data_IF_846524552956
#
_entry.id   IF_846524552956
#
_cell.length_a   1.000
_cell.length_b   1.000
_cell.length_c   1.000
_cell.angle_alpha   90.00
_cell.angle_beta   90.00
_cell.angle_gamma   90.00
#
_symmetry.space_group_name_H-M   'P 1'
#
loop_
_entity.id
_entity.type
_entity.pdbx_description
1 polymer ?
#
# COMPACT_ATOMS: atom_id res chain seq x y z
N UNK A 1 15.14 -5.56 4.61
CA UNK A 1 15.31 -4.81 5.65
C UNK A 1 16.10 -2.99 5.20
N UNK A 2 16.06 -2.01 6.50
CA UNK A 2 16.45 -0.82 6.08
C UNK A 2 17.99 -1.15 5.70
N UNK A 3 18.87 -2.16 6.14
CA UNK A 3 19.94 -1.83 5.43
C UNK A 3 20.06 -2.69 3.86
N UNK A 4 19.01 -2.88 3.35
CA UNK A 4 19.04 -3.50 1.72
C UNK A 4 19.15 -2.50 1.05
N UNK A 5 20.29 -2.87 0.20
CA UNK A 5 20.78 -2.03 -0.92
C UNK A 5 18.91 -1.42 -1.73
N UNK A 6 19.31 -0.25 -2.08
CA UNK A 6 17.67 0.13 -2.73
C UNK A 6 18.12 -0.30 -4.22
N UNK A 7 17.48 -0.62 -4.76
CA UNK A 7 17.58 -1.23 -6.68
C UNK A 7 15.83 -1.00 -7.07
N UNK A 8 16.13 0.60 -7.28
CA UNK A 8 15.05 1.06 -8.02
C UNK A 8 14.97 0.48 -9.65
N UNK A 9 14.25 0.13 -10.17
CA UNK A 9 14.19 0.23 -11.51
C UNK A 9 12.75 0.63 -12.37
N UNK A 10 11.95 1.25 -11.60
CA UNK A 10 11.15 2.43 -11.98
C UNK A 10 11.29 3.84 -12.03
N UNK A 11 11.08 4.36 -12.85
CA UNK A 11 11.52 6.03 -12.81
C UNK A 11 11.25 6.94 -11.96
N UNK A 12 10.47 6.36 -10.86
CA UNK A 12 9.48 6.95 -9.84
C UNK A 12 10.20 6.57 -8.64
N UNK A 13 10.74 4.82 -8.57
CA UNK A 13 11.60 4.72 -7.35
C UNK A 13 13.09 4.71 -7.82
N UNK A 14 13.36 5.31 -8.95
CA UNK A 14 14.85 5.55 -9.45
C UNK A 14 14.73 7.81 -8.12
N UNK A 15 13.89 8.03 -9.02
CA UNK A 15 13.78 9.51 -8.38
C UNK A 15 13.72 9.80 -7.11
N UNK A 16 12.66 9.14 -6.48
CA UNK A 16 12.23 9.22 -4.78
C UNK A 16 13.96 8.79 -3.63
N UNK A 17 14.74 7.85 -4.64
CA UNK A 17 16.04 7.20 -4.09
C UNK A 17 17.34 8.36 -4.09
N UNK A 18 16.95 9.22 -5.17
CA UNK A 18 18.12 10.35 -5.64
C UNK A 18 17.32 11.46 -4.40
N UNK A 19 16.12 11.51 -4.17
CA UNK A 19 15.93 12.59 -3.55
C UNK A 19 16.12 12.27 -1.83
N UNK A 20 16.50 11.18 -1.45
CA UNK A 20 16.72 10.38 -0.24
C UNK A 20 18.74 10.72 -0.30
N UNK A 21 19.09 10.72 -1.61
CA UNK A 21 20.53 10.63 -1.24
C UNK A 21 20.70 12.06 -1.37
N UNK A 22 20.23 12.71 -1.71
CA UNK A 22 19.75 14.26 -1.61
C UNK A 22 20.13 14.98 -0.42
N UNK A 23 19.07 14.34 0.26
CA UNK A 23 18.53 14.96 1.77
C UNK A 23 19.76 14.82 2.89
N UNK A 24 20.05 12.96 2.43
CA UNK A 24 21.51 12.71 3.22
C UNK A 24 22.71 13.83 2.95
N UNK A 25 23.23 13.63 1.96
CA UNK A 25 24.43 14.85 1.36
C UNK A 25 23.59 16.33 2.27
N UNK A 26 22.50 16.92 2.05
CA UNK A 26 22.23 18.22 2.68
C UNK A 26 22.99 18.09 4.23
N UNK A 27 21.62 16.95 4.90
CA UNK A 27 22.06 16.61 6.49
C UNK A 27 23.35 16.73 6.46
N UNK A 28 24.31 16.31 6.24
CA UNK A 28 25.56 16.17 6.50
C UNK A 28 26.48 17.38 6.24
N UNK A 29 25.61 18.13 5.21
CA UNK A 29 26.94 19.73 5.11
C UNK A 29 25.72 20.88 6.06
N UNK A 30 24.93 20.73 6.37
CA UNK A 30 23.78 21.66 7.24
C UNK A 30 23.71 21.62 8.72
N UNK A 31 23.86 20.01 8.87
CA UNK A 31 23.56 19.77 10.32
C UNK A 31 22.03 19.66 10.37
N UNK A 32 21.19 19.42 8.87
CA UNK A 32 19.67 19.85 9.33
C UNK A 32 19.42 17.84 9.77
N UNK A 33 18.48 17.90 10.24
CA UNK A 33 18.14 16.88 10.93
C UNK A 33 16.98 15.45 9.86
N UNK A 34 17.86 14.46 9.64
CA UNK A 34 16.75 13.84 8.64
C UNK A 34 16.29 12.50 8.90
N UNK A 35 14.95 12.54 8.78
CA UNK A 35 14.63 10.83 9.36
C UNK A 35 13.62 10.44 8.21
N UNK A 36 13.77 9.80 7.45
CA UNK A 36 13.02 8.47 5.97
C UNK A 36 12.68 7.51 6.45
N UNK A 37 11.35 7.30 6.17
CA UNK A 37 10.00 6.57 6.39
C UNK A 37 10.20 5.85 5.14
N UNK A 38 10.16 4.65 4.73
CA UNK A 38 9.82 4.24 3.55
C UNK A 38 8.72 3.05 4.33
N UNK A 39 7.57 3.45 3.31
CA UNK A 39 6.09 2.38 3.45
C UNK A 39 5.54 2.01 2.35
N UNK A 40 5.01 0.49 2.41
CA UNK A 40 4.43 -0.66 1.18
C UNK A 40 3.35 0.86 0.84
N UNK A 41 2.49 -0.43 0.05
CA UNK A 41 1.41 0.36 -0.76
C UNK A 41 0.45 0.89 1.16
N UNK A 42 0.03 2.12 0.82
CA UNK A 42 -0.50 3.28 1.74
C UNK A 42 -1.98 3.08 1.40
N UNK A 43 -2.67 2.15 1.72
CA UNK A 43 -4.50 1.98 1.89
C UNK A 43 -4.96 3.19 3.13
N UNK A 44 -6.52 3.52 2.85
CA UNK A 44 -6.75 3.87 3.70
C UNK A 44 -8.87 5.00 3.21
N UNK A 45 -9.34 6.31 3.43
CA UNK A 45 -10.08 6.94 3.14
C UNK A 45 -9.19 8.00 2.24
N UNK A 46 -9.79 8.51 1.00
CA UNK A 46 -9.49 9.04 -0.08
C UNK A 46 -7.74 8.47 -0.76
N UNK A 47 -7.86 7.24 -0.77
CA UNK A 47 -6.74 6.26 -1.31
C UNK A 47 -6.44 6.63 -2.85
N UNK A 48 -5.38 7.01 -3.45
CA UNK A 48 -5.78 7.26 -4.93
C UNK A 48 -5.15 5.94 -5.53
N UNK A 49 -4.84 5.72 -6.74
CA UNK A 49 -4.09 4.49 -7.86
C UNK A 49 -4.64 3.22 -7.59
N UNK A 50 -3.48 2.41 -7.26
CA UNK A 50 -3.62 1.02 -7.87
C UNK A 50 -4.21 0.44 -6.76
N UNK A 51 -4.62 0.65 -4.94
CA UNK A 51 -5.97 0.65 -4.15
C UNK A 51 -7.22 0.65 -4.58
N UNK A 52 -7.79 1.70 -5.10
CA UNK A 52 -8.68 2.49 -5.44
C UNK A 52 -9.25 1.45 -6.82
N UNK A 53 -8.35 0.81 -7.48
CA UNK A 53 -8.44 0.57 -8.78
C UNK A 53 -9.01 -0.81 -8.18
N UNK A 54 -8.57 -1.55 -7.60
CA UNK A 54 -8.91 -2.76 -6.92
C UNK A 54 -10.37 -3.04 -6.35
N UNK A 55 -10.38 -1.34 -5.23
CA UNK A 55 -11.86 -1.52 -4.40
C UNK A 55 -12.59 -1.60 -5.88
N UNK A 56 -12.97 -0.59 -7.32
CA UNK A 56 -13.63 -0.18 -7.96
C UNK A 56 -13.51 -2.01 -9.04
N UNK A 57 -12.42 -3.10 -8.92
CA UNK A 57 -12.56 -3.96 -9.70
C UNK A 57 -13.05 -5.00 -8.95
N UNK A 58 -12.78 -5.16 -7.41
CA UNK A 58 -13.65 -6.16 -6.37
C UNK A 58 -15.52 -5.63 -6.39
N UNK A 59 -15.70 -4.45 -6.33
CA UNK A 59 -17.19 -3.37 -6.47
C UNK A 59 -18.29 -3.66 -7.69
N UNK A 60 -17.16 -4.20 -8.86
CA UNK A 60 -18.06 -4.55 -10.14
C UNK A 60 -18.11 -6.20 -10.13
N UNK A 61 -17.87 -6.94 -9.18
CA UNK A 61 -18.13 -8.10 -8.68
C UNK A 61 -17.82 -9.30 -10.61
N UNK A 62 -17.16 -8.87 -10.93
CA UNK A 62 -16.75 -9.82 -11.88
C UNK A 62 -15.93 -10.52 -11.45
N UNK A 63 -15.96 -12.12 -12.13
CA UNK A 63 -14.70 -13.24 -11.64
C UNK A 63 -13.53 -12.30 -11.86
N UNK A 64 -12.70 -13.42 -11.33
CA UNK A 64 -11.28 -12.10 -11.22
C UNK A 64 -10.39 -13.65 -10.84
N UNK A 65 -8.88 -13.43 -12.22
CA UNK A 65 -8.31 -14.62 -12.00
C UNK A 65 -7.12 -14.42 -10.84
N UNK A 66 -7.35 -14.76 -9.58
CA UNK A 66 -6.42 -14.13 -8.66
C UNK A 66 -6.43 -15.59 -7.77
N UNK A 67 -7.00 -16.58 -8.19
CA UNK A 67 -7.15 -17.71 -7.05
C UNK A 67 -6.02 -18.45 -7.05
N UNK A 68 -4.99 -18.30 -8.00
CA UNK A 68 -3.64 -19.39 -7.75
C UNK A 68 -2.51 -18.22 -7.29
N UNK A 69 -2.84 -17.02 -6.78
CA UNK A 69 -1.87 -15.91 -6.75
C UNK A 69 -2.01 -16.40 -5.12
N UNK A 70 -0.20 -17.24 -4.94
CA UNK A 70 0.23 -17.17 -3.38
C UNK A 70 1.55 -15.90 -3.41
N UNK A 71 1.07 -15.25 -2.89
CA UNK A 71 1.71 -13.83 -2.38
C UNK A 71 1.78 -13.73 -1.07
N UNK A 72 2.41 -12.87 -0.37
CA UNK A 72 1.61 -11.74 0.74
C UNK A 72 2.69 -10.29 0.78
N UNK A 73 1.68 -9.32 1.22
CA UNK A 73 2.21 -7.88 0.82
C UNK A 73 2.19 -7.14 2.07
N UNK A 74 3.10 -6.76 2.88
CA UNK A 74 2.62 -5.59 3.88
C UNK A 74 1.91 -4.45 3.21
N UNK A 75 1.33 -3.74 4.00
CA UNK A 75 0.37 -2.57 3.48
C UNK A 75 0.27 -2.12 4.63
N UNK A 76 0.45 -0.74 4.37
CA UNK A 76 0.03 0.79 5.97
C UNK A 76 -1.34 1.36 5.72
N UNK A 77 -2.01 1.77 6.70
CA UNK A 77 -2.88 2.47 6.74
C UNK A 77 -2.56 3.76 6.79
N UNK A 78 -3.57 4.96 6.45
CA UNK A 78 -2.82 6.14 6.23
C UNK A 78 -3.01 6.67 7.56
N UNK A 79 -3.50 6.55 8.69
CA UNK A 79 -3.74 7.08 10.33
C UNK A 79 -2.62 6.20 10.94
N UNK A 80 -1.78 4.75 10.41
CA UNK A 80 -0.73 4.21 10.70
C UNK A 80 0.26 4.94 10.62
N UNK A 81 0.66 5.52 8.82
CA UNK A 81 1.89 6.07 8.62
C UNK A 81 1.63 7.70 9.38
N UNK A 82 0.62 8.42 9.29
CA UNK A 82 0.63 9.48 9.76
C UNK A 82 1.08 9.16 11.08
N UNK A 83 0.34 8.21 12.00
CA UNK A 83 1.18 8.23 13.47
C UNK A 83 2.64 7.74 13.60
N UNK A 84 3.41 7.35 12.76
CA UNK A 84 4.54 6.67 12.70
C UNK A 84 5.43 7.79 12.03
N UNK A 85 5.32 9.16 10.99
CA UNK A 85 5.71 9.90 10.84
C UNK A 85 5.53 11.26 12.39
N UNK A 86 4.69 11.42 13.09
CA UNK A 86 4.78 11.90 13.97
C UNK A 86 5.89 11.33 15.09
N UNK A 87 5.73 9.78 15.27
CA UNK A 87 6.68 9.33 15.98
C UNK A 87 8.24 9.93 15.61
N UNK A 88 8.44 9.38 14.53
CA UNK A 88 9.89 10.54 13.88
C UNK A 88 10.21 11.47 13.98
N UNK A 89 9.09 12.90 13.80
CA UNK A 89 9.46 13.80 14.21
C UNK A 89 9.86 14.35 15.96
N UNK A 90 8.47 13.80 16.65
CA UNK A 90 8.66 13.95 17.67
C UNK A 90 10.41 13.21 18.58
N UNK A 91 10.82 12.38 18.38
CA UNK A 91 11.57 11.55 18.75
C UNK A 91 13.24 11.92 18.42
N UNK A 92 13.85 12.41 19.39
CA UNK A 92 15.45 12.40 18.94
C UNK A 92 16.24 11.68 18.84
N UNK A 93 15.90 10.42 19.09
CA UNK A 93 16.63 8.66 18.77
C UNK A 93 15.72 8.41 17.32
N UNK A 94 15.21 9.22 16.49
CA UNK A 94 14.64 8.91 15.02
C UNK A 94 15.87 9.54 14.00
N UNK A 95 16.72 10.80 14.67
CA UNK A 95 17.33 11.26 13.77
C UNK A 95 18.45 10.65 12.98
N UNK A 96 18.40 10.87 11.42
CA UNK A 96 19.48 9.75 10.95
C UNK A 96 19.17 9.13 10.65
N UNK A 97 18.42 8.17 10.55
CA UNK A 97 17.58 7.11 10.82
C UNK A 97 16.73 6.86 9.41
N UNK A 98 17.13 5.56 8.82
CA UNK A 98 15.80 5.38 7.92
C UNK A 98 14.42 3.90 8.81
N UNK A 99 13.59 4.50 9.12
CA UNK A 99 12.48 3.71 9.18
C UNK A 99 11.56 2.32 7.90
N UNK A 100 11.68 1.72 8.13
CA UNK A 100 10.16 0.46 7.23
C UNK A 100 9.12 0.71 8.51
N UNK A 101 8.13 1.24 7.70
CA UNK A 101 7.25 1.20 8.53
C UNK A 101 5.48 -0.21 7.75
N UNK A 102 4.72 -0.76 8.20
CA UNK A 102 3.61 -1.55 8.44
C UNK A 102 3.06 -1.51 9.12
N UNK A 103 1.62 -2.56 9.02
CA UNK A 103 0.47 -2.59 9.66
C UNK A 103 0.78 -4.05 10.93
N UNK A 104 2.15 -4.36 10.70
CA UNK A 104 2.35 -5.75 11.10
C UNK A 104 2.16 -6.83 10.70
N UNK A 105 0.95 -6.94 9.65
CA UNK A 105 0.87 -8.19 9.47
C UNK A 105 0.55 -8.29 7.43
N UNK A 106 1.44 -9.66 6.91
CA UNK A 106 0.80 -9.45 5.86
C UNK A 106 -0.07 -9.99 4.65
N UNK A 107 -0.83 -9.78 4.04
CA UNK A 107 -2.24 -10.69 3.37
C UNK A 107 -1.77 -10.65 1.99
N UNK A 108 -2.32 -11.94 1.19
CA UNK A 108 -2.19 -12.15 -0.18
C UNK A 108 -3.42 -11.41 -0.86
N UNK A 109 -2.91 -11.32 -2.25
CA UNK A 109 -3.92 -11.10 -2.97
C UNK A 109 -5.24 -11.29 -3.11
N UNK A 110 -5.68 -12.70 -3.23
CA UNK A 110 -6.66 -13.50 -3.08
C UNK A 110 -7.64 -13.07 -1.60
N UNK A 111 -6.79 -13.28 0.02
CA UNK A 111 -7.37 -12.76 0.75
C UNK A 111 -7.67 -11.25 0.96
N UNK A 112 -6.96 -10.45 0.63
CA UNK A 112 -7.24 -8.77 0.50
C UNK A 112 -8.67 -9.04 -0.49
N UNK A 113 -8.66 -9.71 -1.88
CA UNK A 113 -9.96 -9.20 -2.44
C UNK A 113 -10.92 -10.06 -1.85
N UNK A 114 -10.80 -10.82 -1.11
CA UNK A 114 -12.37 -12.16 -0.73
C UNK A 114 -12.45 -10.59 0.19
N UNK A 115 -11.67 -10.36 1.49
CA UNK A 115 -11.73 -8.83 2.61
C UNK A 115 -12.41 -8.00 2.15
N UNK A 116 -12.21 -7.11 0.71
CA UNK A 116 -13.03 -6.56 0.19
C UNK A 116 -14.23 -6.75 -0.55
N UNK A 117 -14.41 -7.68 -0.52
CA UNK A 117 -15.70 -8.32 -1.51
C UNK A 117 -16.72 -8.55 -0.32
N UNK A 118 -16.32 -8.95 1.01
CA UNK A 118 -17.23 -9.16 1.90
C UNK A 118 -17.54 -7.79 2.77
N UNK A 119 -16.78 -6.59 2.80
CA UNK A 119 -17.08 -5.41 3.44
C UNK A 119 -17.89 -4.52 2.31
N UNK A 120 -17.70 -4.93 0.78
CA UNK A 120 -18.57 -4.22 -0.25
C UNK A 120 -19.85 -5.03 -0.29
N UNK A 121 -20.22 -6.21 0.50
CA UNK A 121 -21.10 -6.78 0.64
C UNK A 121 -21.07 -7.55 -1.16
N UNK A 122 -19.76 -7.74 -1.49
CA UNK A 122 -20.13 -8.27 -3.10
C UNK A 122 -19.60 -9.68 -2.84
N UNK A 123 -19.76 -10.77 -3.70
CA UNK A 123 -19.28 -11.99 -3.59
C UNK A 123 -17.74 -11.75 -4.31
N UNK A 124 -17.04 -12.43 -3.90
CA UNK A 124 -15.80 -12.37 -4.58
C UNK A 124 -15.74 -13.94 -5.27
N UNK A 125 -15.54 -13.81 -6.70
CA UNK A 125 -15.53 -14.93 -7.78
C UNK A 125 -13.94 -14.98 -7.78
N UNK A 126 -13.05 -15.69 -7.28
CA UNK A 126 -12.01 -15.85 -8.29
C UNK A 126 -11.87 -17.11 -8.53
N UNK A 127 -11.24 -16.91 -9.74
CA UNK A 127 -10.86 -18.49 -10.69
C UNK A 127 -9.69 -18.53 -10.52
N UNK A 128 -9.10 -20.05 -10.48
CA UNK A 128 -7.95 -20.41 -11.00
C UNK A 128 -6.90 -20.06 -12.02
N UNK A 129 -6.03 -19.19 -11.92
CA UNK A 129 -5.05 -18.98 -13.29
C UNK A 129 -3.63 -19.07 -13.23
N UNK A 130 -2.82 -20.10 -13.92
CA UNK A 130 -1.39 -19.71 -13.89
C UNK A 130 -0.66 -17.97 -13.61
N UNK A 131 -0.22 -17.91 -12.91
CA UNK A 131 0.58 -16.32 -12.49
C UNK A 131 1.36 -16.35 -13.89
N UNK A 132 1.78 -17.41 -14.54
CA UNK A 132 2.53 -17.08 -16.12
C UNK A 132 1.76 -16.29 -17.07
N UNK A 133 0.63 -16.89 -17.16
CA UNK A 133 -0.16 -16.15 -18.03
C UNK A 133 -0.58 -14.80 -17.68
N UNK A 134 -0.81 -14.68 -16.58
CA UNK A 134 -1.45 -13.32 -15.90
C UNK A 134 -0.28 -12.53 -16.28
N UNK A 135 1.24 -12.52 -16.36
CA UNK A 135 2.25 -11.42 -16.55
C UNK A 135 2.35 -11.95 -18.05
N UNK A 136 1.73 -12.72 -18.83
CA UNK A 136 2.07 -12.64 -20.45
C UNK A 136 1.05 -11.46 -20.74
N UNK A 137 -0.44 -11.47 -20.57
CA UNK A 137 -1.16 -11.11 -20.66
C UNK A 137 -0.87 -9.63 -20.42
N UNK A 138 -0.89 -9.44 -19.04
CA UNK A 138 -0.54 -8.39 -18.27
C UNK A 138 1.23 -7.09 -19.66
N UNK A 139 1.80 -8.27 -19.86
CA UNK A 139 2.89 -7.50 -21.03
C UNK A 139 2.20 -7.43 -22.33
N UNK A 140 1.45 -7.90 -22.87
CA UNK A 140 0.73 -8.09 -24.45
C UNK A 140 -0.18 -6.75 -24.05
N UNK A 141 -0.81 -6.16 -22.82
CA UNK A 141 -1.66 -5.01 -22.83
C UNK A 141 -0.91 -4.09 -22.12
N UNK A 142 0.66 -4.13 -21.86
CA UNK A 142 0.86 -2.64 -21.13
C UNK A 142 0.90 -2.57 -19.94
N UNK A 143 -0.17 -3.80 -19.07
CA UNK A 143 -0.31 -3.35 -17.91
C UNK A 143 0.60 -4.64 -16.94
N UNK A 144 2.20 -5.07 -17.44
CA UNK A 144 2.94 -5.51 -16.78
C UNK A 144 3.20 -5.74 -15.25
N UNK A 145 3.25 -4.18 -14.96
CA UNK A 145 3.87 -3.83 -13.25
C UNK A 145 2.62 -3.83 -13.07
N UNK A 146 1.30 -3.50 -12.95
CA UNK A 146 -0.21 -3.69 -11.99
C UNK A 146 -0.54 -5.26 -11.55
N UNK A 147 -0.05 -6.03 -12.70
CA UNK A 147 0.08 -7.77 -13.05
C UNK A 147 1.44 -7.82 -11.70
N UNK A 148 2.28 -7.65 -11.63
CA UNK A 148 3.55 -7.81 -11.58
C UNK A 148 3.27 -7.16 -9.44
N UNK A 149 2.70 -5.66 -9.39
CA UNK A 149 2.09 -5.71 -8.14
C UNK A 149 1.25 -6.20 -7.68
N UNK A 150 0.65 -7.11 -7.94
CA UNK A 150 -1.01 -7.88 -7.73
C UNK A 150 0.25 -9.68 -7.35
N UNK A 151 1.01 -10.06 -8.24
CA UNK A 151 1.41 -10.97 -7.88
C UNK A 151 2.50 -11.26 -7.20
N UNK A 152 3.05 -10.29 -6.81
CA UNK A 152 4.83 -10.47 -6.24
C UNK A 152 4.31 -10.17 -4.85
N UNK A 153 5.60 -10.64 -3.86
CA UNK A 153 5.45 -10.34 -2.58
C UNK A 153 6.06 -9.19 -2.74
N UNK A 154 5.55 -8.54 -0.89
CA UNK A 154 6.65 -7.35 -0.87
C UNK A 154 6.45 -7.18 0.66
N UNK A 155 7.24 -7.93 1.52
CA UNK A 155 7.61 -7.88 3.47
C UNK A 155 8.42 -6.98 3.45
N UNK A 156 7.67 -6.08 4.35
CA UNK A 156 8.37 -5.20 4.56
C UNK A 156 8.42 -5.24 6.82
N UNK A 157 9.70 -5.34 7.21
CA UNK A 157 10.09 -5.63 8.26
C UNK A 157 10.18 -4.39 8.80
N UNK A 158 9.48 -3.96 9.81
CA UNK A 158 8.92 -2.62 10.41
C UNK A 158 9.30 -2.79 12.06
N UNK A 159 10.31 -3.97 12.43
CA UNK A 159 10.90 -4.29 13.68
C UNK A 159 11.62 -2.74 14.28
N UNK A 160 12.66 -2.06 13.25
CA UNK A 160 13.15 -1.31 14.09
C UNK A 160 12.27 0.11 14.34
N UNK A 161 11.89 0.39 13.83
CA UNK A 161 10.48 0.95 14.71
C UNK A 161 10.03 1.42 15.59
N UNK A 162 9.17 -0.38 15.93
CA UNK A 162 9.23 -0.45 16.67
C UNK A 162 9.83 -0.51 18.29
N UNK A 163 11.00 -1.22 18.00
CA UNK A 163 12.05 -1.16 19.19
C UNK A 163 12.43 -0.19 19.28
N UNK A 164 12.88 0.89 18.69
CA UNK A 164 13.95 2.34 18.70
C UNK A 164 12.88 3.08 19.24
N UNK A 165 11.77 3.46 18.64
CA UNK A 165 10.68 4.39 19.03
C UNK A 165 9.63 4.00 20.16
N UNK A 166 9.22 2.78 20.02
CA UNK A 166 8.02 1.98 20.75
C UNK A 166 7.15 2.52 19.99
N UNK A 167 7.28 2.18 19.13
CA UNK A 167 5.38 2.66 17.89
C UNK A 167 5.00 1.02 17.89
N UNK A 168 3.80 1.69 17.65
CA UNK A 168 2.63 0.80 17.37
C UNK A 168 1.71 0.97 16.60
N UNK A 169 1.49 0.54 15.24
CA UNK A 169 0.27 0.55 14.42
C UNK A 169 -1.38 1.07 15.39
N UNK A 170 -1.71 2.12 15.16
CA UNK A 170 -3.01 2.97 15.81
C UNK A 170 -4.15 2.05 15.39
N UNK A 171 -4.11 1.95 13.79
CA UNK A 171 -5.51 1.07 13.46
C UNK A 171 -5.08 -0.56 13.15
N UNK A 172 -5.74 -1.51 13.47
CA UNK A 172 -5.12 -2.59 12.60
C UNK A 172 -5.89 -2.81 11.66
N UNK A 173 -5.34 -3.79 10.46
CA UNK A 173 -5.81 -4.10 9.12
C UNK A 173 -7.13 -4.34 8.71
N UNK A 174 -7.39 -5.17 9.96
CA UNK A 174 -9.21 -5.20 9.63
C UNK A 174 -9.97 -4.07 9.83
N UNK A 175 -9.39 -2.98 10.58
CA UNK A 175 -10.45 -1.80 11.38
C UNK A 175 -9.87 -0.92 9.82
N UNK A 176 -8.54 -0.47 9.28
CA UNK A 176 -8.39 0.05 8.33
C UNK A 176 -8.95 -0.20 6.99
N UNK A 177 -9.25 -1.87 6.59
CA UNK A 177 -9.95 -2.42 5.53
C UNK A 177 -11.51 -1.77 5.62
N UNK A 178 -11.73 -1.95 6.92
CA UNK A 178 -13.74 -1.76 7.03
C UNK A 178 -13.52 -0.12 6.87
N UNK A 179 -12.64 0.88 7.03
CA UNK A 179 -12.60 2.44 7.16
C UNK A 179 -13.02 2.50 5.69
N UNK A 180 -11.80 2.05 4.98
CA UNK A 180 -11.87 2.26 3.50
C UNK A 180 -12.83 1.72 2.19
N UNK A 181 -13.11 0.95 3.13
CA UNK A 181 -14.83 0.07 2.42
C UNK A 181 -15.78 1.35 2.57
N UNK A 182 -16.11 1.40 3.86
CA UNK A 182 -17.38 2.93 4.15
C UNK A 182 -16.64 3.85 3.25
N UNK A 183 -15.76 4.27 3.15
CA UNK A 183 -15.37 5.95 2.62
C UNK A 183 -15.59 5.40 1.00
N UNK A 184 -15.41 4.08 0.63
CA UNK A 184 -15.90 4.09 -1.20
C UNK A 184 -17.43 4.27 -1.10
N UNK A 185 -17.61 3.50 -0.24
CA UNK A 185 -19.34 3.19 -0.45
C UNK A 185 -20.07 4.74 -0.58
N UNK A 186 -19.48 5.50 0.31
CA UNK A 186 -20.08 6.57 0.24
C UNK A 186 -19.82 7.58 -0.66
N UNK A 187 -19.02 7.39 -0.93
CA UNK A 187 -18.08 8.19 -1.87
C UNK A 187 -18.88 7.94 -3.71
N UNK A 188 -19.34 6.66 -3.74
CA UNK A 188 -20.23 6.16 -4.97
C UNK A 188 -21.72 6.24 -4.53
N UNK A 189 -22.49 6.58 -3.58
CA UNK A 189 -23.49 6.69 -3.71
C UNK A 189 -23.75 8.62 -3.89
N UNK A 190 -22.76 9.38 -3.55
CA UNK A 190 -22.80 10.28 -3.83
C UNK A 190 -22.58 10.97 -5.38
N UNK A 191 -21.66 10.30 -5.88
CA UNK A 191 -21.64 10.43 -7.20
C UNK A 191 -22.87 9.95 -8.26
N UNK A 192 -23.38 8.91 -7.88
CA UNK A 192 -24.65 8.67 -8.47
C UNK A 192 -25.68 9.26 -8.00
N UNK A 193 -25.65 10.20 -7.11
CA UNK A 193 -26.66 10.70 -6.45
C UNK A 193 -26.80 12.12 -7.51
N UNK A 194 -25.80 12.48 -7.39
CA UNK A 194 -25.51 13.53 -8.41
C UNK A 194 -25.51 13.89 -9.92
N UNK A 195 -25.96 12.64 -10.53
CA UNK A 195 -26.08 12.15 -11.86
C UNK A 195 -27.57 12.57 -12.56
N UNK A 196 -28.09 12.09 -11.16
CA UNK A 196 -29.75 12.96 -11.23
C UNK A 196 -29.98 13.73 -10.99
N UNK A 197 -30.05 14.92 -10.75
CA UNK A 197 -30.49 15.96 -11.11
C UNK A 197 -30.08 17.01 -12.05
N UNK A 198 -29.49 16.97 -12.70
CA UNK A 198 -29.19 17.20 -14.37
C UNK A 198 -29.84 17.00 -15.24
N UNK A 199 -31.35 16.19 -15.40
CA UNK A 199 -32.01 16.30 -16.44
C UNK A 199 -33.84 16.81 -15.88
#
# INVERSE_FOLDING_TARGET
SASSPAAPTEDYAISKHEAEQALWKLSESTGLEVVVVRSPLVYGPNCPGNFLRLLRLVDSGIPLPFASIQNARSLIHVDNLVNALSACADRPLARGRTYLVDDGVAISTPDLVRTLAGLLHRKAVLLPCPVSLLRWVGRMTGQGEAIARLTDSLLIDGSAIRSELDWQPVCSMSEGLMQTARWYKTRTIQASGSSRHTE
#
